data_IF_859159900394
#
_entry.id   IF_859159900394
#
_cell.length_a   1.000
_cell.length_b   1.000
_cell.length_c   1.000
_cell.angle_alpha   90.00
_cell.angle_beta   90.00
_cell.angle_gamma   90.00
#
_symmetry.space_group_name_H-M   'P 1'
#
loop_
_entity.id
_entity.type
_entity.pdbx_description
1 polymer ?
#
# COMPACT_ATOMS: atom_id res chain seq x y z
N UNK A 1 0.51 -4.01 -7.86
CA UNK A 1 1.24 -2.67 -7.19
C UNK A 1 2.67 -2.92 -8.15
N UNK A 2 3.07 -1.92 -8.42
CA UNK A 2 4.35 -1.71 -8.59
C UNK A 2 5.00 -0.57 -8.41
N UNK A 3 6.72 -0.01 -8.59
CA UNK A 3 7.10 0.80 -8.29
C UNK A 3 8.10 1.28 -9.01
N UNK A 4 8.88 2.18 -8.33
CA UNK A 4 10.16 2.83 -8.61
C UNK A 4 10.72 3.45 -7.38
N UNK A 5 11.78 3.18 -7.23
CA UNK A 5 13.30 3.45 -6.18
C UNK A 5 13.84 4.72 -6.95
N UNK A 6 13.81 5.84 -6.09
CA UNK A 6 14.27 6.94 -6.29
C UNK A 6 15.97 7.00 -5.74
N UNK A 7 16.59 7.66 -6.43
CA UNK A 7 18.17 8.13 -5.86
C UNK A 7 19.12 6.83 -5.50
N UNK A 8 19.16 5.36 -6.41
CA UNK A 8 19.93 4.60 -6.62
C UNK A 8 20.71 4.49 -7.22
N UNK A 9 20.78 5.78 -8.12
CA UNK A 9 21.88 5.87 -9.58
C UNK A 9 21.35 6.20 -11.11
N UNK A 10 19.60 6.14 -10.49
CA UNK A 10 18.99 6.38 -11.89
C UNK A 10 19.05 7.54 -12.43
N UNK A 11 18.51 7.95 -13.47
CA UNK A 11 18.31 9.54 -14.48
C UNK A 11 16.94 9.38 -14.48
N UNK A 12 16.78 10.73 -14.53
CA UNK A 12 15.54 11.44 -15.23
C UNK A 12 14.73 10.51 -15.74
N UNK A 13 15.39 10.03 -16.80
CA UNK A 13 15.05 8.96 -18.35
C UNK A 13 14.63 8.02 -17.94
N UNK A 14 15.66 7.26 -16.70
CA UNK A 14 15.35 5.94 -16.53
C UNK A 14 14.11 6.02 -15.98
N UNK A 15 13.78 6.87 -15.11
CA UNK A 15 12.40 7.45 -14.61
C UNK A 15 11.28 7.55 -15.56
N UNK A 16 11.44 8.21 -15.98
CA UNK A 16 10.46 8.50 -16.98
C UNK A 16 9.99 7.14 -18.14
N UNK A 17 10.81 6.33 -18.34
CA UNK A 17 11.17 5.15 -19.20
C UNK A 17 10.45 4.16 -18.29
N UNK A 18 10.44 4.01 -17.06
CA UNK A 18 9.96 3.46 -16.25
C UNK A 18 8.76 3.40 -15.98
N UNK A 19 8.38 4.89 -15.76
CA UNK A 19 6.95 5.03 -15.25
C UNK A 19 5.67 5.00 -16.95
N UNK A 20 6.52 5.48 -18.51
CA UNK A 20 5.67 4.95 -19.42
C UNK A 20 5.60 3.07 -19.68
N UNK A 21 6.73 2.54 -18.99
CA UNK A 21 6.54 0.90 -19.52
C UNK A 21 5.27 0.39 -18.66
N UNK A 22 5.01 0.93 -17.40
CA UNK A 22 3.99 0.90 -16.09
C UNK A 22 2.54 1.92 -16.83
N UNK A 23 2.49 2.96 -17.47
CA UNK A 23 1.15 2.86 -18.53
C UNK A 23 1.48 2.57 -19.28
N UNK A 24 2.12 2.05 -19.97
CA UNK A 24 1.67 0.97 -21.03
C UNK A 24 1.09 -0.13 -21.32
N UNK A 25 1.72 -0.98 -19.92
CA UNK A 25 1.33 -2.60 -19.26
C UNK A 25 0.31 -2.13 -19.11
N UNK A 26 -0.19 -1.05 -18.06
CA UNK A 26 -2.00 -0.69 -17.31
C UNK A 26 -2.51 -0.71 -18.75
N UNK A 27 -2.58 0.49 -19.94
CA UNK A 27 -3.32 0.53 -20.60
C UNK A 27 -4.21 -0.62 -21.32
N UNK A 28 -3.16 -1.60 -21.54
CA UNK A 28 -3.29 -3.22 -22.26
C UNK A 28 -4.42 -4.02 -21.54
N UNK A 29 -3.71 -3.62 -19.53
CA UNK A 29 -5.00 -4.94 -19.37
C UNK A 29 -5.06 -4.34 -18.20
N UNK A 30 -5.45 -3.34 -17.62
CA UNK A 30 -6.29 -2.25 -17.03
C UNK A 30 -5.85 -2.79 -15.38
N UNK A 31 -4.79 -3.43 -15.47
CA UNK A 31 -3.87 -4.16 -14.12
C UNK A 31 -3.20 -3.92 -12.83
N UNK A 32 -2.65 -2.77 -13.15
CA UNK A 32 -2.66 -1.81 -12.29
C UNK A 32 -2.81 -0.93 -11.62
N UNK A 33 -2.87 -1.19 -10.18
CA UNK A 33 -4.10 -0.57 -9.59
C UNK A 33 -3.32 1.11 -8.48
N UNK A 34 -1.70 0.23 -8.41
CA UNK A 34 -1.24 1.60 -7.71
C UNK A 34 0.82 1.54 -8.07
N UNK A 35 1.14 2.37 -8.31
CA UNK A 35 2.15 2.77 -8.52
C UNK A 35 3.00 3.19 -7.04
N UNK A 36 3.94 2.47 -6.51
CA UNK A 36 4.59 3.05 -5.18
C UNK A 36 5.95 3.99 -5.55
N UNK A 37 6.11 4.95 -5.35
CA UNK A 37 7.27 5.95 -5.63
C UNK A 37 7.96 5.80 -4.38
N UNK A 38 9.15 5.19 -4.17
CA UNK A 38 9.79 4.93 -3.06
C UNK A 38 11.48 6.02 -2.69
N UNK A 39 11.46 6.69 -1.82
CA UNK A 39 13.05 7.35 -1.81
C UNK A 39 13.93 6.27 -1.48
N UNK A 40 15.12 6.50 -2.01
CA UNK A 40 16.45 5.07 -1.61
C UNK A 40 17.00 5.87 0.01
N UNK A 41 16.89 5.26 0.98
CA UNK A 41 17.92 5.45 2.14
C UNK A 41 18.95 4.61 2.40
N UNK A 42 20.33 4.50 2.81
CA UNK A 42 21.34 3.79 2.66
C UNK A 42 21.20 3.12 4.09
N UNK A 43 21.08 1.67 4.39
CA UNK A 43 21.18 0.90 5.57
C UNK A 43 22.45 0.04 5.74
N UNK A 44 22.60 0.09 6.69
CA UNK A 44 23.93 -0.66 7.44
C UNK A 44 23.70 -1.71 7.08
N UNK A 45 25.28 -2.78 6.81
CA UNK A 45 25.37 -4.13 6.08
C UNK A 45 24.81 -4.28 4.64
N UNK A 46 24.28 -3.39 3.60
CA UNK A 46 24.42 -3.29 2.36
C UNK A 46 25.35 -2.90 1.47
N UNK A 47 25.08 -3.47 0.23
CA UNK A 47 26.36 -2.37 -0.86
C UNK A 47 26.22 -1.31 -0.88
N UNK A 48 25.21 -0.40 -0.71
CA UNK A 48 25.13 0.80 -0.59
C UNK A 48 24.96 1.65 0.61
N UNK A 49 25.28 1.16 1.91
CA UNK A 49 25.59 1.89 3.23
C UNK A 49 26.58 3.19 2.98
N UNK A 50 26.85 3.42 2.13
CA UNK A 50 27.87 4.72 2.28
C UNK A 50 27.44 5.78 0.86
N UNK A 51 26.22 4.97 0.36
CA UNK A 51 25.38 5.93 -0.65
C UNK A 51 24.82 6.96 -0.01
N UNK A 52 24.50 8.28 -0.97
CA UNK A 52 23.60 9.41 0.19
C UNK A 52 22.30 8.68 -0.46
N UNK A 53 21.60 9.23 0.59
CA UNK A 53 20.26 9.45 0.68
C UNK A 53 19.89 10.31 -0.57
N UNK A 54 18.65 9.62 -1.21
CA UNK A 54 17.91 10.68 -2.32
C UNK A 54 17.41 11.78 -1.55
N UNK A 55 17.65 12.63 -2.21
CA UNK A 55 17.62 14.42 -1.87
C UNK A 55 15.85 14.52 -1.72
N UNK A 56 15.64 14.98 -0.72
CA UNK A 56 14.18 15.59 -0.74
C UNK A 56 13.30 16.19 -2.21
N UNK A 57 14.22 17.17 -2.48
CA UNK A 57 13.47 17.76 -3.90
C UNK A 57 13.17 16.73 -5.29
N UNK A 58 14.23 16.27 -5.50
CA UNK A 58 14.85 14.82 -5.84
C UNK A 58 13.25 14.08 -5.91
N UNK A 59 13.16 13.77 -4.74
CA UNK A 59 12.16 12.65 -4.66
C UNK A 59 10.53 13.61 -4.84
N UNK A 60 10.75 14.51 -4.58
CA UNK A 60 9.56 15.40 -4.92
C UNK A 60 9.06 15.33 -6.09
N UNK A 61 10.25 15.83 -7.06
CA UNK A 61 10.44 15.90 -8.38
C UNK A 61 9.83 14.52 -8.77
N UNK A 62 10.02 13.24 -8.56
CA UNK A 62 9.61 11.86 -9.03
C UNK A 62 8.54 11.34 -8.79
N UNK A 63 7.99 12.22 -7.30
CA UNK A 63 6.19 12.14 -7.40
C UNK A 63 5.53 12.53 -8.43
N UNK A 64 5.88 14.44 -8.63
CA UNK A 64 5.23 14.90 -9.80
C UNK A 64 5.32 14.30 -10.98
N UNK A 65 6.26 13.98 -11.46
CA UNK A 65 6.24 13.30 -12.51
C UNK A 65 5.57 12.09 -13.26
N UNK A 66 5.61 11.54 -11.73
CA UNK A 66 4.94 10.03 -11.84
C UNK A 66 3.01 10.50 -12.08
N UNK A 67 2.87 11.59 -11.58
CA UNK A 67 1.56 11.98 -11.47
C UNK A 67 1.41 12.65 -12.79
N UNK A 68 2.53 12.98 -13.56
CA UNK A 68 1.84 14.07 -14.88
C UNK A 68 2.27 12.41 -15.83
N UNK A 69 2.74 11.63 -16.22
CA UNK A 69 3.02 10.58 -16.79
C UNK A 69 1.81 9.39 -16.52
N UNK A 70 1.83 8.82 -15.85
CA UNK A 70 0.73 7.82 -15.23
C UNK A 70 -0.82 8.26 -15.51
N UNK A 71 -1.96 7.38 -15.81
CA UNK A 71 -3.11 7.92 -16.17
C UNK A 71 -3.92 7.98 -14.78
N UNK A 72 -4.88 8.77 -14.55
CA UNK A 72 -5.41 9.05 -13.40
C UNK A 72 -5.89 8.27 -12.73
N UNK A 73 -6.16 6.83 -13.67
CA UNK A 73 -6.89 5.70 -12.48
C UNK A 73 -5.82 4.84 -11.90
N UNK A 74 -4.85 5.22 -12.28
CA UNK A 74 -4.11 4.49 -11.01
C UNK A 74 -3.48 5.28 -9.76
N UNK A 75 -3.30 4.80 -8.93
CA UNK A 75 -3.31 5.62 -7.90
C UNK A 75 -1.74 5.60 -7.33
N UNK A 76 -0.75 6.95 -6.72
CA UNK A 76 0.31 6.91 -6.50
C UNK A 76 0.43 7.30 -5.23
N UNK A 77 1.54 6.23 -4.71
CA UNK A 77 1.44 5.95 -3.02
C UNK A 77 2.91 6.70 -3.04
N UNK A 78 3.20 6.65 -2.02
CA UNK A 78 4.23 7.46 -0.87
C UNK A 78 4.77 7.05 0.21
N UNK A 79 5.75 6.10 0.76
CA UNK A 79 5.26 5.61 2.40
C UNK A 79 5.51 7.08 3.20
N UNK A 80 5.00 7.34 3.62
CA UNK A 80 4.97 8.39 4.99
C UNK A 80 5.84 8.33 5.94
N UNK A 81 6.88 7.46 6.49
CA UNK A 81 7.79 7.51 7.22
C UNK A 81 9.48 7.56 7.16
N UNK A 82 9.21 7.73 5.55
CA UNK A 82 10.73 8.00 4.58
C UNK A 82 10.97 9.21 4.56
N UNK A 83 10.01 9.61 5.06
CA UNK A 83 10.12 11.87 4.48
C UNK A 83 9.92 12.36 6.23
N UNK A 84 10.43 13.26 6.66
CA UNK A 84 10.45 14.04 8.12
C UNK A 84 9.09 14.81 7.70
N UNK A 85 9.13 15.55 6.66
CA UNK A 85 7.99 16.33 6.68
C UNK A 85 6.97 15.64 5.29
N UNK A 86 5.90 14.72 5.50
CA UNK A 86 5.61 13.37 4.79
C UNK A 86 4.26 14.07 4.03
N UNK A 87 3.34 15.35 4.91
CA UNK A 87 2.31 16.47 4.09
C UNK A 87 2.60 16.89 2.65
N UNK A 88 4.34 16.91 1.99
CA UNK A 88 4.36 17.81 1.30
C UNK A 88 4.69 16.72 0.02
N UNK A 89 4.17 15.33 0.36
CA UNK A 89 4.06 13.92 -0.98
C UNK A 89 2.80 14.21 -1.40
N UNK A 90 1.70 14.92 -0.49
CA UNK A 90 0.13 14.99 -0.80
C UNK A 90 0.51 16.34 -2.43
N UNK A 91 0.78 17.28 -1.66
CA UNK A 91 1.42 18.46 -2.41
C UNK A 91 2.17 17.81 -3.80
N UNK A 92 2.79 16.77 -4.15
CA UNK A 92 3.48 16.56 -4.99
C UNK A 92 2.93 15.60 -6.20
N UNK A 93 1.23 14.79 -5.67
CA UNK A 93 0.59 14.56 -6.33
C UNK A 93 0.39 12.68 -5.92
N UNK A 94 0.91 12.34 -4.27
CA UNK A 94 0.04 11.27 -3.84
C UNK A 94 -1.49 11.09 -3.63
N UNK A 95 -1.92 10.25 -4.17
CA UNK A 95 -3.38 10.00 -3.52
C UNK A 95 -3.69 8.73 -2.47
N UNK A 96 -2.49 8.26 -1.98
CA UNK A 96 -2.57 7.17 -1.57
C UNK A 96 -1.11 6.90 -0.52
N UNK A 97 -1.59 6.64 1.05
CA UNK A 97 -0.48 6.42 1.83
C UNK A 97 0.25 5.10 2.03
N UNK A 98 -0.60 3.99 1.63
CA UNK A 98 -0.18 2.88 1.56
C UNK A 98 -0.85 2.12 2.47
N UNK A 99 0.14 0.84 3.06
CA UNK A 99 -0.23 0.20 4.00
C UNK A 99 0.09 0.40 5.49
N UNK A 100 -0.35 1.66 6.13
CA UNK A 100 0.39 1.92 7.20
C UNK A 100 -0.29 1.20 8.63
N UNK A 101 0.47 0.56 9.28
CA UNK A 101 0.12 -0.03 10.26
C UNK A 101 0.30 0.43 11.81
N UNK A 102 -1.25 0.48 12.38
CA UNK A 102 -0.57 1.24 13.58
C UNK A 102 -0.09 0.23 14.93
N UNK A 103 0.23 -0.95 14.26
CA UNK A 103 0.61 -2.15 15.40
C UNK A 103 1.86 -2.93 15.08
N UNK A 104 1.63 -2.87 13.79
CA UNK A 104 3.67 -3.52 13.13
C UNK A 104 4.20 -2.30 12.78
N UNK A 105 5.53 -2.34 13.42
CA UNK A 105 6.50 -1.75 12.62
C UNK A 105 6.82 -2.67 11.18
N UNK A 106 7.38 -0.93 10.54
CA UNK A 106 7.98 -1.31 9.08
C UNK A 106 8.99 -2.14 9.18
N UNK A 107 8.71 -3.54 8.44
CA UNK A 107 9.89 -4.52 8.48
C UNK A 107 11.18 -4.78 7.48
N UNK A 108 10.69 -3.38 6.70
CA UNK A 108 12.26 -2.93 5.80
C UNK A 108 12.58 -2.02 6.32
N UNK A 109 12.12 -0.78 7.38
CA UNK A 109 12.94 0.26 7.67
C UNK A 109 12.58 0.69 9.17
N UNK A 110 12.54 -0.61 10.17
CA UNK A 110 12.41 -0.86 11.57
C UNK A 110 12.62 0.19 12.54
N UNK A 111 13.80 1.36 11.67
CA UNK A 111 14.33 2.38 12.27
C UNK A 111 13.09 4.18 12.50
N UNK A 112 12.58 3.98 11.40
CA UNK A 112 11.86 4.67 10.69
C UNK A 112 10.05 4.26 11.40
N UNK A 113 9.53 4.53 12.58
CA UNK A 113 8.19 4.32 12.88
C UNK A 113 7.27 4.94 12.02
N UNK A 114 6.26 4.17 11.69
CA UNK A 114 4.92 4.50 10.88
C UNK A 114 4.46 5.84 11.79
N UNK A 115 4.05 6.71 10.89
CA UNK A 115 3.20 8.14 11.96
C UNK A 115 1.96 7.42 12.68
N UNK A 116 1.71 7.92 13.12
CA UNK A 116 0.64 8.00 14.48
C UNK A 116 -0.85 8.26 13.13
N UNK A 117 -1.83 7.74 13.52
CA UNK A 117 -3.06 7.62 12.35
C UNK A 117 -3.89 8.92 12.41
N UNK A 118 -3.71 9.81 14.04
CA UNK A 118 -4.20 11.11 14.02
C UNK A 118 -3.75 11.64 13.60
N UNK A 119 -2.20 11.75 13.66
CA UNK A 119 -1.08 12.92 12.80
C UNK A 119 -1.57 13.00 11.59
N UNK A 120 -1.31 11.95 10.63
CA UNK A 120 -1.75 11.19 9.47
C UNK A 120 -3.22 11.71 8.85
N UNK A 121 -3.97 11.75 9.41
CA UNK A 121 -5.44 12.33 9.50
C UNK A 121 -5.10 13.64 9.36
N UNK A 122 -4.74 14.51 10.37
CA UNK A 122 -4.56 15.93 10.38
C UNK A 122 -3.70 16.64 9.25
N UNK A 123 -2.65 16.23 9.02
CA UNK A 123 -1.86 16.10 8.27
C UNK A 123 -2.53 16.62 6.44
N UNK A 124 -3.82 14.98 6.60
CA UNK A 124 -4.11 14.89 5.28
C UNK A 124 -4.93 15.84 4.79
N UNK A 125 -6.04 16.41 6.03
CA UNK A 125 -7.35 16.98 6.38
C UNK A 125 -6.54 18.64 5.85
N UNK A 126 -5.43 18.89 6.58
CA UNK A 126 -4.95 20.31 6.33
C UNK A 126 -4.96 20.98 4.76
N UNK A 127 -4.50 19.75 4.35
CA UNK A 127 -4.41 20.01 2.56
C UNK A 127 -5.10 19.90 1.71
N UNK A 128 -6.75 19.58 2.84
CA UNK A 128 -7.76 19.45 1.56
C UNK A 128 -8.56 18.20 1.20
N UNK A 129 -7.70 17.21 1.91
CA UNK A 129 -8.19 15.77 1.52
C UNK A 129 -8.57 15.61 2.60
N UNK A 130 -9.62 14.41 2.28
CA UNK A 130 -10.05 13.36 3.42
C UNK A 130 -9.26 11.89 3.75
N UNK A 131 -9.42 10.94 4.51
CA UNK A 131 -8.74 9.92 4.68
C UNK A 131 -9.85 8.76 4.50
N UNK A 132 -9.62 7.87 4.44
CA UNK A 132 -10.72 6.77 4.20
C UNK A 132 -9.96 5.28 4.13
N UNK A 133 -10.67 5.02 4.80
CA UNK A 133 -9.64 3.31 5.00
C UNK A 133 -9.89 2.12 3.69
N UNK A 134 -9.74 1.54 3.23
CA UNK A 134 -9.28 0.63 1.81
C UNK A 134 -8.93 -0.73 2.30
N UNK A 135 -9.32 -1.67 1.61
CA UNK A 135 -9.04 -2.93 1.20
C UNK A 135 -7.79 -2.87 0.57
N UNK A 136 -6.91 -4.27 0.54
CA UNK A 136 -5.62 -4.02 -0.17
C UNK A 136 -6.00 -4.36 -1.73
N UNK A 137 -7.20 -4.03 -2.21
CA UNK A 137 -7.75 -3.79 -3.13
C UNK A 137 -8.17 -2.78 -3.21
N UNK A 138 -7.85 -2.07 -4.58
CA UNK A 138 -8.70 -0.38 -4.68
C UNK A 138 -9.67 -0.47 -5.39
N UNK A 139 -11.00 0.22 -4.91
CA UNK A 139 -12.67 0.19 -4.71
C UNK A 139 -12.79 0.05 -6.12
N UNK A 140 -12.18 0.44 -7.55
CA UNK A 140 -12.36 -0.03 -8.62
C UNK A 140 -12.70 -1.02 -8.95
N UNK A 141 -11.27 -1.83 -8.32
CA UNK A 141 -11.41 -3.37 -8.12
C UNK A 141 -12.02 -4.43 -7.49
N UNK A 142 -12.56 -3.97 -6.24
CA UNK A 142 -13.53 -4.73 -5.11
C UNK A 142 -14.93 -4.22 -6.28
N UNK A 143 -15.61 -3.25 -6.51
CA UNK A 143 -16.35 -3.21 -7.42
C UNK A 143 -16.58 -4.31 -8.74
N UNK A 144 -15.66 -4.89 -9.14
CA UNK A 144 -15.66 -5.66 -10.29
C UNK A 144 -14.94 -7.17 -9.63
N UNK A 145 -15.76 -7.76 -8.86
CA UNK A 145 -15.55 -8.78 -8.26
C UNK A 145 -15.01 -10.28 -8.88
N UNK A 146 -15.61 -10.38 -9.84
CA UNK A 146 -16.39 -11.27 -10.68
C UNK A 146 -14.77 -11.11 -11.51
N UNK A 147 -14.20 -10.02 -12.29
CA UNK A 147 -12.82 -9.62 -12.90
C UNK A 147 -11.89 -9.89 -12.24
N UNK A 148 -11.43 -9.40 -11.14
CA UNK A 148 -10.18 -9.16 -10.38
C UNK A 148 -10.37 -10.43 -9.14
N UNK A 149 -10.84 -10.80 -8.29
CA UNK A 149 -11.04 -11.72 -7.45
C UNK A 149 -11.45 -13.04 -7.55
N UNK A 150 -10.48 -14.69 -7.16
CA UNK A 150 -10.84 -15.42 -6.79
C UNK A 150 -12.73 -16.09 -6.31
N UNK A 151 -13.23 -16.53 -6.63
CA UNK A 151 -14.81 -17.16 -6.45
C UNK A 151 -14.68 -17.13 -5.17
N UNK A 152 -13.95 -17.68 -4.40
CA UNK A 152 -13.58 -18.08 -2.91
C UNK A 152 -13.43 -16.85 -2.26
N UNK A 153 -13.11 -15.65 -2.47
CA UNK A 153 -12.75 -14.51 -1.77
C UNK A 153 -14.24 -13.85 -1.95
N UNK A 154 -14.93 -13.51 -2.73
CA UNK A 154 -16.12 -12.88 -3.13
C UNK A 154 -16.81 -12.45 -2.10
N UNK A 155 -17.13 -13.04 -0.77
CA UNK A 155 -17.57 -13.36 0.22
C UNK A 155 -16.47 -12.33 1.37
N UNK A 156 -15.82 -12.33 1.56
CA UNK A 156 -14.65 -11.95 2.38
C UNK A 156 -14.72 -10.66 1.93
N UNK A 157 -14.49 -10.18 0.31
CA UNK A 157 -14.07 -8.81 0.23
C UNK A 157 -15.41 -7.64 0.23
N UNK A 158 -16.66 -8.42 0.10
CA UNK A 158 -18.20 -8.06 -0.31
C UNK A 158 -18.32 -7.58 1.81
N UNK A 159 -17.60 -8.51 2.46
CA UNK A 159 -18.08 -8.27 3.81
C UNK A 159 -17.44 -7.45 4.61
N UNK A 160 -15.92 -6.82 4.08
CA UNK A 160 -15.02 -5.95 4.45
C UNK A 160 -15.09 -4.61 3.55
N UNK A 161 -16.15 -4.77 2.64
CA UNK A 161 -16.10 -3.31 1.74
C UNK A 161 -17.08 -2.36 2.14
N UNK A 162 -17.62 -1.27 1.35
CA UNK A 162 -18.59 -0.98 1.41
C UNK A 162 -18.95 -0.86 -0.03
N UNK A 163 -20.38 0.36 -0.05
CA UNK A 163 -21.06 0.35 -1.46
C UNK A 163 -19.68 0.72 -2.36
N UNK A 164 -19.08 1.36 -2.12
CA UNK A 164 -18.03 2.44 -2.94
C UNK A 164 -16.71 1.85 -2.91
N UNK A 165 -16.81 0.54 -2.64
CA UNK A 165 -15.67 -0.44 -2.40
C UNK A 165 -14.33 -0.08 -1.37
N UNK A 166 -14.94 0.87 -0.12
CA UNK A 166 -13.72 1.41 0.57
C UNK A 166 -13.99 0.07 1.67
N UNK A 167 -13.04 0.52 2.50
CA UNK A 167 -12.60 -0.45 3.93
C UNK A 167 -14.46 -0.21 4.94
N UNK A 168 -14.71 -1.03 5.66
CA UNK A 168 -15.54 -0.65 5.98
C UNK A 168 -15.06 -0.59 8.19
N UNK A 169 -15.89 0.43 8.69
CA UNK A 169 -15.38 0.31 9.74
C UNK A 169 -15.90 -1.01 10.84
N UNK A 170 -17.17 -1.61 10.22
CA UNK A 170 -17.27 -2.73 11.43
C UNK A 170 -16.75 -3.53 11.17
N UNK A 171 -16.49 -4.53 12.38
CA UNK A 171 -15.49 -6.06 12.66
C UNK A 171 -15.89 -7.07 11.14
N UNK A 172 -16.80 -6.81 10.24
CA UNK A 172 -17.98 -7.61 9.42
C UNK A 172 -18.29 -8.65 9.91
N UNK A 173 -18.72 -9.66 9.43
CA UNK A 173 -19.13 -11.09 9.88
C UNK A 173 -17.87 -11.84 10.25
N UNK A 174 -18.05 -12.42 11.62
CA UNK A 174 -17.66 -13.73 12.09
C UNK A 174 -17.42 -14.78 11.42
N UNK A 175 -16.34 -15.00 10.85
CA UNK A 175 -16.41 -16.08 9.95
C UNK A 175 -16.30 -17.58 10.79
N UNK A 176 -17.55 -18.37 10.47
CA UNK A 176 -17.87 -19.20 11.06
C UNK A 176 -16.54 -19.96 11.23
N UNK A 177 -16.06 -21.12 12.41
CA UNK A 177 -15.04 -21.72 12.77
C UNK A 177 -14.38 -22.67 11.70
N UNK A 178 -15.11 -23.47 10.69
CA UNK A 178 -14.74 -23.94 9.83
C UNK A 178 -13.63 -23.48 8.43
N UNK A 179 -12.70 -23.19 8.72
CA UNK A 179 -11.67 -23.71 7.93
C UNK A 179 -10.64 -24.74 8.38
N UNK A 180 -11.99 -25.82 7.74
CA UNK A 180 -11.07 -27.22 7.59
C UNK A 180 -9.60 -27.12 7.20
N UNK A 181 -8.62 -27.52 7.95
CA UNK A 181 -7.09 -27.58 7.73
C UNK A 181 -7.52 -28.34 6.26
N UNK A 182 -7.37 -27.50 5.73
CA UNK A 182 -6.72 -28.50 4.08
C UNK A 182 -5.16 -29.06 4.43
N UNK A 183 -5.04 -30.68 4.91
CA UNK A 183 -3.49 -30.54 4.64
C UNK A 183 -3.05 -30.75 3.38
N UNK A 184 -1.91 -29.50 3.49
CA UNK A 184 -0.69 -29.72 2.55
C UNK A 184 -0.30 -30.94 2.05
N UNK A 185 -0.43 -31.23 0.86
CA UNK A 185 0.38 -32.56 0.54
C UNK A 185 1.99 -33.27 0.37
N UNK A 186 2.68 -32.21 1.29
CA UNK A 186 3.34 -32.14 1.37
C UNK A 186 3.62 -31.98 3.07
N UNK A 187 3.19 -32.10 3.56
CA UNK A 187 3.51 -32.58 5.51
C UNK A 187 3.52 -31.27 6.31
N UNK A 188 3.52 -30.19 5.73
CA UNK A 188 3.34 -28.71 6.54
C UNK A 188 1.99 -28.76 7.36
N UNK A 189 2.48 -28.78 8.33
CA UNK A 189 1.64 -28.36 9.81
C UNK A 189 0.91 -27.11 9.44
N UNK A 190 -0.65 -26.92 8.74
CA UNK A 190 -1.08 -25.38 9.06
C UNK A 190 -1.45 -25.75 10.37
N UNK A 191 -0.67 -24.54 11.12
CA UNK A 191 -1.27 -24.21 12.57
C UNK A 191 -3.23 -23.83 12.68
N UNK A 192 -3.77 -24.39 12.66
CA UNK A 192 -5.33 -24.19 13.03
C UNK A 192 -5.27 -22.60 14.26
N UNK A 193 -5.99 -21.67 13.45
CA UNK A 193 -6.17 -20.27 13.70
C UNK A 193 -7.07 -20.13 14.47
N UNK A 194 -7.05 -20.58 15.98
CA UNK A 194 -8.71 -20.91 16.86
C UNK A 194 -9.41 -19.91 17.11
N UNK A 195 -10.37 -20.00 17.14
CA UNK A 195 -11.30 -18.80 17.47
C UNK A 195 -11.55 -17.85 18.33
N UNK A 196 -10.36 -17.17 18.96
CA UNK A 196 -9.77 -16.56 19.82
C UNK A 196 -9.30 -15.78 18.94
N UNK A 197 -8.66 -15.61 17.67
CA UNK A 197 -7.92 -15.66 16.96
C UNK A 197 -8.13 -13.56 16.48
N UNK A 198 -7.76 -13.34 17.08
CA UNK A 198 -6.95 -12.47 17.74
C UNK A 198 -6.04 -12.21 16.32
N UNK A 199 -6.41 -11.80 15.00
CA UNK A 199 -5.63 -11.23 13.99
C UNK A 199 -5.02 -12.57 13.62
N UNK A 200 -5.20 -12.22 12.14
CA UNK A 200 -4.61 -13.36 11.31
C UNK A 200 -3.19 -13.82 11.57
N UNK A 201 -2.45 -13.27 12.03
CA UNK A 201 -1.13 -13.35 13.06
C UNK A 201 -0.92 -13.52 13.97
N UNK A 202 -1.71 -13.99 15.08
CA UNK A 202 -1.37 -14.40 16.30
C UNK A 202 -1.44 -13.16 16.90
N UNK A 203 -2.23 -12.00 16.51
CA UNK A 203 -2.70 -11.10 16.98
C UNK A 203 -3.90 -10.53 17.43
N UNK A 204 -4.32 -9.44 17.76
CA UNK A 204 -6.04 -8.78 17.92
C UNK A 204 -5.77 -8.44 16.18
N UNK A 205 -7.36 -8.33 15.68
CA UNK A 205 -7.78 -8.26 14.58
C UNK A 205 -7.11 -6.93 14.29
N UNK A 206 -6.42 -6.50 13.89
CA UNK A 206 -5.52 -5.20 13.03
C UNK A 206 -6.54 -4.81 11.77
N UNK A 207 -7.25 -4.74 12.21
CA UNK A 207 -8.11 -3.52 10.93
C UNK A 207 -7.25 -2.76 10.13
N UNK A 208 -6.86 -3.18 8.82
CA UNK A 208 -5.89 -2.78 7.83
C UNK A 208 -6.37 -1.46 7.67
N UNK A 209 -5.71 -0.36 8.10
CA UNK A 209 -6.09 0.88 8.02
C UNK A 209 -5.10 1.23 6.51
N UNK A 210 -5.77 0.99 5.46
CA UNK A 210 -5.51 1.75 3.97
C UNK A 210 -6.17 3.19 4.22
N UNK A 211 -5.26 4.18 3.62
CA UNK A 211 -5.51 5.07 3.65
C UNK A 211 -5.91 5.66 2.24
N UNK A 212 -6.57 6.67 2.02
CA UNK A 212 -6.70 7.29 0.20
C UNK A 212 -6.24 8.50 0.64
#
# INVERSE_FOLDING_TARGET
>A
TTGILVGIGETRWDRIEALEAIATSHARYGHVQEVIVQNFLPKPGTAMHNAPACPPDEYLDAIALARVILPPEIHLQAPPNLSDDFGVLLDAGIDDWGGVSPVTTDHVNPERPWPALELLTSVTVERGFTVAPRLTAYPEFVCDPNRWFDKGLHFAVMDRSDAAGLGRDDPGAVFPEAIETVSAADGAEVRQVGSESTAWYSGAPVRPVHLV
#
